data_IF_074761291734
#
_entry.id   IF_074761291734
#
_cell.length_a   1.000
_cell.length_b   1.000
_cell.length_c   1.000
_cell.angle_alpha   90.00
_cell.angle_beta   90.00
_cell.angle_gamma   90.00
#
_symmetry.space_group_name_H-M   'P 1'
#
loop_
_entity.id
_entity.type
_entity.pdbx_description
1 polymer ?
#
# COMPACT_ATOMS: atom_id res chain seq x y z
N UNK A 1 10.98 11.90 13.14
CA UNK A 1 10.77 11.43 11.96
C UNK A 1 11.45 12.37 10.94
N UNK A 2 12.25 10.87 10.10
CA UNK A 2 13.41 11.17 8.76
C UNK A 2 12.62 10.89 7.71
N UNK A 3 13.08 12.65 6.42
CA UNK A 3 12.14 12.55 5.54
C UNK A 3 13.37 12.41 4.15
N UNK A 4 13.04 12.05 3.41
CA UNK A 4 13.57 11.95 2.27
C UNK A 4 12.97 12.43 0.90
N UNK A 5 13.42 12.79 -0.74
CA UNK A 5 13.12 12.81 -1.58
C UNK A 5 12.36 11.60 -2.08
N UNK A 6 11.33 11.93 -2.85
CA UNK A 6 11.06 10.38 -3.55
C UNK A 6 11.36 10.61 -4.88
N UNK A 7 13.02 9.56 -4.94
CA UNK A 7 13.46 9.55 -6.30
C UNK A 7 13.80 11.43 -6.91
N UNK A 8 13.70 12.10 -8.20
CA UNK A 8 13.87 13.37 -8.85
C UNK A 8 12.92 13.85 -8.43
N UNK A 9 11.64 13.64 -7.92
CA UNK A 9 10.15 14.17 -8.09
C UNK A 9 10.59 15.75 -7.52
N UNK A 10 11.37 15.86 -6.67
CA UNK A 10 11.32 16.78 -5.33
C UNK A 10 10.04 17.26 -4.36
N UNK A 11 9.49 15.66 -4.48
CA UNK A 11 8.45 15.41 -3.42
C UNK A 11 9.03 15.02 -2.21
N UNK A 12 9.27 15.93 -0.78
CA UNK A 12 9.58 15.36 0.61
C UNK A 12 8.76 14.33 1.32
N UNK A 13 8.66 13.34 1.72
CA UNK A 13 7.97 12.12 2.29
C UNK A 13 8.89 12.04 3.34
N UNK A 14 7.81 11.39 4.49
CA UNK A 14 8.62 10.97 5.57
C UNK A 14 9.09 9.35 5.00
N UNK A 15 9.56 8.79 5.84
CA UNK A 15 10.49 7.57 5.70
C UNK A 15 9.34 6.33 6.02
N UNK A 16 8.62 6.81 6.59
CA UNK A 16 6.77 5.61 6.95
C UNK A 16 5.86 6.77 6.31
N UNK A 17 4.78 6.38 5.49
CA UNK A 17 3.74 6.34 5.22
C UNK A 17 2.67 5.47 5.79
N UNK A 18 1.65 6.05 5.72
CA UNK A 18 0.11 5.69 6.08
C UNK A 18 -0.91 5.24 5.35
N UNK A 19 -0.97 3.97 4.47
CA UNK A 19 -1.86 2.89 4.11
C UNK A 19 -2.99 3.02 4.28
N UNK A 20 -4.27 3.91 3.95
CA UNK A 20 -5.36 4.60 4.28
C UNK A 20 -6.50 3.53 4.10
N UNK A 21 -6.23 2.28 3.42
CA UNK A 21 -6.69 1.25 3.31
C UNK A 21 -7.12 0.07 4.67
N UNK A 22 -6.23 -0.02 5.41
CA UNK A 22 -6.09 -0.87 6.49
C UNK A 22 -7.91 0.32 7.31
N UNK A 23 -7.92 1.61 7.61
CA UNK A 23 -9.33 1.37 8.35
C UNK A 23 -10.21 1.27 7.41
N UNK A 24 -10.67 1.37 5.92
CA UNK A 24 -11.57 0.97 5.25
C UNK A 24 -12.39 0.04 5.14
N UNK A 25 -13.53 0.23 4.60
CA UNK A 25 -14.45 -0.87 4.60
C UNK A 25 -14.15 -2.73 4.70
N UNK A 26 -13.22 -2.60 3.66
CA UNK A 26 -12.91 -4.06 2.83
C UNK A 26 -11.79 -4.53 3.86
N UNK A 27 -11.21 -3.82 5.54
CA UNK A 27 -10.20 -4.30 6.70
C UNK A 27 -11.49 -4.07 7.51
N UNK A 28 -10.81 -2.98 8.38
CA UNK A 28 -11.18 -2.67 10.01
C UNK A 28 -12.59 -1.65 9.71
N UNK A 29 -13.07 -1.42 8.77
CA UNK A 29 -14.46 -0.74 8.57
C UNK A 29 -14.26 0.59 9.67
N UNK A 30 -13.02 1.04 10.41
CA UNK A 30 -13.56 2.19 10.69
C UNK A 30 -14.41 3.60 10.50
N UNK A 31 -15.23 4.22 11.35
CA UNK A 31 -15.74 5.30 10.72
C UNK A 31 -15.02 6.31 10.55
N UNK A 32 -15.46 7.35 9.03
CA UNK A 32 -14.41 7.99 8.51
C UNK A 32 -13.75 9.65 9.57
N UNK A 33 -14.41 9.53 10.51
CA UNK A 33 -14.22 10.49 12.10
C UNK A 33 -13.20 9.69 12.10
N UNK A 34 -13.62 9.00 13.27
CA UNK A 34 -12.50 7.80 13.90
C UNK A 34 -10.93 7.70 13.14
N UNK A 35 -11.25 7.13 12.18
CA UNK A 35 -10.17 7.05 10.94
C UNK A 35 -9.19 8.20 10.92
N UNK A 36 -10.31 9.40 10.84
CA UNK A 36 -9.55 11.00 11.05
C UNK A 36 -8.68 11.42 12.22
N UNK A 37 -9.37 10.96 13.47
CA UNK A 37 -8.43 11.18 14.70
C UNK A 37 -7.29 10.62 14.28
N UNK A 38 -7.05 9.09 13.60
CA UNK A 38 -5.78 8.37 13.69
C UNK A 38 -4.78 8.85 12.69
N UNK A 39 -5.63 9.25 11.90
CA UNK A 39 -4.47 10.05 10.63
C UNK A 39 -3.99 11.41 11.16
N UNK A 40 -4.88 11.90 11.69
CA UNK A 40 -4.57 13.79 12.45
C UNK A 40 -3.75 13.13 13.40
N UNK A 41 -3.40 12.13 13.82
CA UNK A 41 -2.37 11.24 15.38
C UNK A 41 -1.10 11.31 14.44
N UNK A 42 -1.13 10.67 13.42
CA UNK A 42 -0.35 10.64 12.38
C UNK A 42 0.72 11.37 12.11
N UNK A 43 -0.25 12.27 11.64
CA UNK A 43 0.29 14.01 11.00
C UNK A 43 1.38 14.25 12.54
N UNK A 44 0.89 14.45 13.93
CA UNK A 44 1.10 14.82 14.57
C UNK A 44 2.81 14.49 15.29
N UNK A 45 2.51 12.88 14.69
CA UNK A 45 3.81 11.75 14.93
C UNK A 45 5.16 12.11 13.75
N UNK A 46 4.63 13.04 13.09
CA UNK A 46 5.64 13.73 11.71
C UNK A 46 5.28 12.78 10.64
N UNK A 47 4.46 12.06 10.52
CA UNK A 47 3.83 11.03 9.06
C UNK A 47 3.78 12.23 8.04
N UNK A 48 3.67 12.41 7.05
CA UNK A 48 3.14 13.47 5.85
C UNK A 48 3.00 12.39 4.58
N UNK A 49 3.16 10.79 4.65
CA UNK A 49 3.11 10.62 3.46
C UNK A 49 1.89 9.59 3.33
N UNK A 50 0.48 9.98 2.51
CA UNK A 50 -0.95 9.25 2.79
C UNK A 50 -1.08 8.37 1.68
N UNK A 51 -1.36 6.92 1.71
CA UNK A 51 -1.74 6.83 0.47
C UNK A 51 -3.22 5.89 0.71
N UNK A 52 -4.13 6.40 -0.22
CA UNK A 52 -5.32 6.02 -0.76
C UNK A 52 -5.39 5.29 -2.06
N UNK A 53 -6.90 4.93 -2.42
CA UNK A 53 -7.53 4.68 -3.94
C UNK A 53 -8.49 5.03 -4.18
N UNK A 54 -9.43 5.10 -5.32
CA UNK A 54 -10.31 5.22 -5.70
C UNK A 54 -11.92 3.97 -5.24
N UNK A 55 -10.80 2.76 -5.19
CA UNK A 55 -11.27 1.65 -5.11
C UNK A 55 -11.47 1.07 -3.17
N UNK A 56 -10.92 1.60 -3.00
CA UNK A 56 -10.91 1.66 -1.67
C UNK A 56 -12.13 2.16 -0.55
N UNK A 57 -12.26 3.18 -1.50
CA UNK A 57 -13.78 4.14 -0.43
C UNK A 57 -12.86 4.34 0.59
N UNK A 58 -11.88 4.91 0.69
CA UNK A 58 -11.23 5.57 1.76
C UNK A 58 -11.15 7.19 1.75
N UNK A 59 -11.60 8.16 0.92
CA UNK A 59 -10.91 9.19 0.47
C UNK A 59 -12.13 10.13 1.48
N UNK A 60 -13.45 9.49 2.51
CA UNK A 60 -14.02 10.05 3.36
C UNK A 60 -13.22 10.13 5.17
N UNK A 61 -12.42 9.08 4.61
CA UNK A 61 -11.32 8.95 6.14
C UNK A 61 -10.15 9.96 5.75
N UNK A 62 -9.19 9.73 4.70
CA UNK A 62 -8.86 10.93 4.37
C UNK A 62 -8.65 11.93 4.43
N UNK A 63 -9.86 12.29 4.42
CA UNK A 63 -10.56 13.91 4.43
C UNK A 63 -10.75 14.36 5.43
N UNK A 64 -11.41 13.59 6.73
CA UNK A 64 -11.78 13.68 7.94
C UNK A 64 -10.09 13.99 8.58
N UNK A 65 -8.94 12.97 8.12
CA UNK A 65 -8.02 13.63 8.67
C UNK A 65 -7.40 14.59 8.32
N UNK A 66 -7.42 15.51 7.22
CA UNK A 66 -7.01 16.71 6.81
C UNK A 66 -7.38 17.59 6.97
N UNK A 67 -9.02 17.89 7.69
CA UNK A 67 -9.69 18.47 8.24
C UNK A 67 -9.16 18.80 9.61
N UNK A 68 -8.54 17.66 10.11
CA UNK A 68 -8.13 17.94 11.38
C UNK A 68 -6.58 17.74 11.91
N UNK A 69 -6.33 18.36 10.59
CA UNK A 69 -4.68 18.34 10.57
C UNK A 69 -4.15 19.27 11.50
N UNK A 70 -3.16 19.08 12.63
CA UNK A 70 -2.78 20.12 13.25
C UNK A 70 -2.00 21.20 12.62
N UNK A 71 -2.04 22.37 13.55
CA UNK A 71 -0.82 23.47 13.20
C UNK A 71 0.28 23.08 13.07
N UNK A 72 1.02 23.51 12.34
CA UNK A 72 2.84 23.54 12.25
C UNK A 72 3.20 22.02 11.80
N UNK A 73 2.18 20.87 11.42
CA UNK A 73 2.75 19.91 11.06
C UNK A 73 3.29 19.46 9.30
N UNK A 74 4.03 19.32 8.64
CA UNK A 74 4.08 19.13 7.41
C UNK A 74 2.90 19.07 6.50
N UNK A 75 3.01 19.49 5.74
CA UNK A 75 2.15 19.34 4.64
C UNK A 75 1.49 17.99 3.67
N UNK A 76 0.62 17.56 4.18
CA UNK A 76 0.41 15.84 3.61
C UNK A 76 0.55 15.75 1.99
N UNK A 77 1.60 14.65 1.61
CA UNK A 77 1.72 14.41 0.45
C UNK A 77 0.84 12.92 0.40
N UNK A 78 -0.58 13.01 -0.72
CA UNK A 78 -1.15 12.56 -0.90
C UNK A 78 -0.69 11.68 -2.11
N UNK A 79 -1.00 10.36 -1.84
CA UNK A 79 -1.07 9.40 -3.18
C UNK A 79 -2.73 8.68 -3.31
N UNK A 80 -3.10 9.10 -4.62
CA UNK A 80 -4.33 8.01 -5.13
C UNK A 80 -4.14 7.48 -6.49
N UNK A 81 -4.95 6.41 -6.63
CA UNK A 81 -4.39 5.09 -7.35
C UNK A 81 -6.12 4.92 -8.03
N UNK A 82 -5.86 4.72 -9.96
CA UNK A 82 -7.45 3.83 -10.71
C UNK A 82 -7.04 2.67 -11.10
N UNK A 83 -8.06 1.88 -10.59
CA UNK A 83 -8.10 0.69 -11.37
C UNK A 83 -8.61 0.68 -13.29
N UNK A 84 -9.10 1.79 -13.53
CA UNK A 84 -9.27 2.35 -14.99
C UNK A 84 -8.58 2.04 -15.93
N UNK A 85 -8.99 1.62 -17.48
CA UNK A 85 -8.07 1.44 -18.84
C UNK A 85 -8.20 2.83 -19.38
N UNK A 86 -9.45 3.30 -19.49
CA UNK A 86 -9.60 4.51 -20.80
C UNK A 86 -9.28 6.22 -19.98
N UNK A 87 -8.42 6.69 -21.32
CA UNK A 87 -8.26 8.12 -21.02
C UNK A 87 -9.59 8.92 -20.08
N UNK A 88 -10.71 8.81 -20.29
CA UNK A 88 -12.11 9.22 -19.93
C UNK A 88 -12.30 8.93 -18.60
N UNK A 89 -12.00 7.68 -18.00
CA UNK A 89 -12.74 6.65 -16.77
C UNK A 89 -11.15 7.45 -15.73
N UNK A 90 -10.03 7.57 -16.19
CA UNK A 90 -8.78 7.97 -15.61
C UNK A 90 -8.93 9.43 -15.05
N UNK A 91 -8.57 9.99 -16.00
CA UNK A 91 -10.08 11.79 -16.02
C UNK A 91 -10.50 12.10 -14.64
N UNK A 92 -11.45 11.19 -14.59
CA UNK A 92 -12.97 10.93 -13.68
C UNK A 92 -12.31 10.88 -12.97
N UNK A 93 -11.65 10.17 -12.18
CA UNK A 93 -10.73 9.72 -11.24
C UNK A 93 -10.04 10.24 -10.55
N UNK A 94 -9.12 10.61 -11.18
CA UNK A 94 -8.24 12.18 -10.73
C UNK A 94 -9.38 13.50 -10.45
N UNK A 95 -10.25 13.43 -11.22
CA UNK A 95 -11.43 14.51 -10.38
C UNK A 95 -12.11 14.53 -9.69
N UNK A 96 -12.87 12.91 -9.31
CA UNK A 96 -13.21 12.56 -8.10
C UNK A 96 -12.21 12.83 -6.62
N UNK A 97 -10.65 12.43 -6.97
CA UNK A 97 -10.29 12.14 -5.72
C UNK A 97 -9.64 13.89 -5.37
N UNK A 98 -9.98 14.85 -6.07
CA UNK A 98 -9.52 16.47 -6.24
C UNK A 98 -10.37 16.71 -5.31
N UNK A 99 -11.74 16.31 -5.75
CA UNK A 99 -12.98 16.91 -4.98
C UNK A 99 -13.69 16.02 -3.78
N UNK A 100 -12.99 15.43 -3.34
CA UNK A 100 -13.21 13.94 -2.33
C UNK A 100 -12.02 14.70 -1.29
N UNK A 101 -11.18 15.05 -2.09
CA UNK A 101 -10.00 15.37 -0.74
C UNK A 101 -10.15 16.75 -0.55
N UNK A 102 -11.05 17.47 -0.95
CA UNK A 102 -10.73 18.96 -0.97
C UNK A 102 -9.31 19.54 -1.57
N UNK A 103 -8.65 19.11 -2.70
CA UNK A 103 -7.29 19.38 -3.21
C UNK A 103 -7.25 20.06 -4.56
N UNK A 104 -6.51 21.03 -4.79
CA UNK A 104 -6.55 21.64 -5.98
C UNK A 104 -5.95 20.74 -6.79
N UNK A 105 -4.63 19.99 -6.06
CA UNK A 105 -3.27 19.28 -7.02
C UNK A 105 -3.37 18.11 -6.10
N UNK A 106 -3.65 16.44 -7.09
CA UNK A 106 -3.13 15.61 -5.93
C UNK A 106 -1.60 15.36 -6.34
N UNK A 107 -1.07 14.88 -5.43
CA UNK A 107 0.55 14.86 -5.45
C UNK A 107 1.39 13.57 -5.93
N UNK A 108 0.46 12.25 -6.08
CA UNK A 108 0.66 11.35 -7.09
C UNK A 108 -0.23 10.95 -7.24
N UNK A 109 -0.54 10.67 -8.38
CA UNK A 109 -1.29 9.44 -9.48
C UNK A 109 -0.91 8.30 -9.81
N UNK A 110 -1.58 6.98 -10.00
CA UNK A 110 -0.90 5.69 -10.03
C UNK A 110 -1.97 4.84 -10.96
N UNK A 111 -1.58 4.45 -12.05
CA UNK A 111 -2.07 2.91 -12.11
C UNK A 111 -2.02 1.99 -11.24
N UNK A 112 -3.54 2.11 -10.81
CA UNK A 112 -3.61 0.94 -9.76
C UNK A 112 -3.47 -0.90 -10.06
N UNK A 113 -2.45 -1.52 -9.24
CA UNK A 113 -2.40 -2.69 -9.57
C UNK A 113 -1.77 -3.31 -11.03
N UNK A 114 -0.98 -2.53 -11.58
CA UNK A 114 -0.61 -3.10 -13.07
C UNK A 114 -0.29 -4.64 -12.06
N UNK A 115 -0.42 -5.62 -13.06
CA UNK A 115 -0.34 -6.84 -12.72
C UNK A 115 0.69 -7.57 -13.77
N UNK A 116 0.51 -7.07 -15.28
CA UNK A 116 1.41 -7.91 -16.32
C UNK A 116 2.39 -6.77 -16.71
N UNK A 117 3.25 -6.89 -17.66
CA UNK A 117 3.80 -6.09 -18.95
C UNK A 117 2.90 -5.83 -19.89
N UNK A 118 2.01 -6.87 -20.19
CA UNK A 118 0.89 -6.32 -21.14
C UNK A 118 -0.39 -5.56 -20.83
N UNK A 119 -0.50 -5.88 -19.25
CA UNK A 119 -1.44 -5.03 -18.50
C UNK A 119 -1.28 -3.44 -18.96
N UNK A 120 -0.07 -2.95 -18.64
CA UNK A 120 0.18 -1.36 -18.81
C UNK A 120 -0.13 -1.04 -19.96
N UNK A 121 -0.22 -2.18 -21.13
CA UNK A 121 -0.23 -1.55 -22.95
C UNK A 121 -1.43 -1.34 -23.04
N UNK A 122 -2.54 -2.53 -22.29
CA UNK A 122 -3.80 -2.36 -22.42
C UNK A 122 -4.41 -0.71 -21.86
N UNK A 123 -3.64 -0.40 -20.81
CA UNK A 123 -3.63 0.98 -20.14
C UNK A 123 -3.51 2.12 -20.64
N UNK A 124 -2.68 1.99 -22.02
CA UNK A 124 -1.99 3.13 -22.51
C UNK A 124 -3.38 4.67 -22.31
N UNK A 125 -4.40 4.21 -22.62
CA UNK A 125 -4.94 5.42 -22.68
C UNK A 125 -5.33 6.07 -21.12
N UNK A 126 -5.22 5.03 -20.56
CA UNK A 126 -5.18 6.01 -19.15
C UNK A 126 -3.67 6.62 -18.40
N UNK A 127 -2.75 6.25 -18.94
CA UNK A 127 -1.64 6.56 -18.69
C UNK A 127 -1.74 7.66 -19.58
N UNK A 128 -2.21 8.21 -20.51
CA UNK A 128 -2.23 9.09 -21.60
C UNK A 128 -3.07 10.44 -20.40
N UNK A 129 -3.92 10.04 -20.00
CA UNK A 129 -4.40 11.21 -18.70
C UNK A 129 -3.91 11.61 -17.83
N UNK A 130 -3.06 10.69 -16.91
CA UNK A 130 -1.82 10.91 -16.36
C UNK A 130 -1.11 11.61 -16.49
N UNK A 131 -0.33 11.30 -17.85
CA UNK A 131 0.69 12.59 -18.42
C UNK A 131 0.40 13.65 -18.69
N UNK A 132 -1.07 14.01 -19.28
CA UNK A 132 -1.95 15.29 -19.47
C UNK A 132 -2.15 15.93 -18.11
N UNK A 133 -2.84 15.13 -16.67
CA UNK A 133 -3.47 15.73 -15.31
C UNK A 133 -2.10 16.59 -15.43
N UNK A 134 -0.63 15.43 -15.46
CA UNK A 134 0.56 16.66 -14.66
C UNK A 134 1.38 17.56 -15.37
N UNK A 135 1.07 17.47 -16.61
CA UNK A 135 0.74 18.71 -18.03
C UNK A 135 0.13 19.68 -17.41
N UNK A 136 -0.79 19.29 -17.00
CA UNK A 136 -1.57 20.69 -16.31
C UNK A 136 -1.76 21.04 -15.27
N UNK A 137 -0.97 20.54 -14.57
CA UNK A 137 -0.59 20.66 -12.96
C UNK A 137 -1.51 20.25 -12.14
N UNK A 138 -2.29 19.36 -12.46
CA UNK A 138 -3.16 18.51 -11.89
C UNK A 138 -2.42 17.35 -10.83
N UNK A 139 -1.86 16.75 -11.18
CA UNK A 139 -0.62 16.09 -10.02
C UNK A 139 0.72 16.19 -10.56
N UNK A 140 1.03 15.88 -9.29
CA UNK A 140 2.79 16.47 -9.62
C UNK A 140 3.52 15.66 -9.77
N UNK A 141 3.14 14.33 -9.29
CA UNK A 141 3.99 12.84 -10.07
C UNK A 141 3.45 11.41 -10.61
N UNK A 142 3.40 10.93 -11.43
CA UNK A 142 2.48 10.10 -12.04
C UNK A 142 3.56 8.08 -12.10
N UNK A 143 2.85 7.14 -12.15
CA UNK A 143 3.57 6.16 -11.64
C UNK A 143 2.65 5.01 -11.84
N UNK A 144 3.25 3.70 -11.51
CA UNK A 144 1.75 2.66 -10.86
C UNK A 144 2.26 2.24 -9.27
N UNK A 145 1.30 1.36 -9.55
CA UNK A 145 0.95 0.18 -8.08
C UNK A 145 1.25 -0.79 -8.93
N UNK A 146 1.96 -1.90 -8.20
CA UNK A 146 2.07 -3.41 -8.43
C UNK A 146 2.53 -4.61 -7.80
N UNK A 147 2.31 -5.82 -7.78
CA UNK A 147 2.47 -6.69 -7.27
C UNK A 147 3.77 -7.21 -7.79
N UNK A 148 3.92 -7.10 -9.32
CA UNK A 148 4.17 -7.74 -10.25
C UNK A 148 5.66 -7.36 -10.94
N UNK A 149 6.81 -8.97 -10.62
CA UNK A 149 8.00 -8.17 -10.97
C UNK A 149 8.13 -7.54 -12.67
N UNK A 150 7.47 -8.49 -13.19
CA UNK A 150 7.50 -7.95 -14.60
C UNK A 150 7.02 -6.53 -14.92
N UNK A 151 5.62 -6.24 -14.61
CA UNK A 151 5.39 -4.89 -14.53
C UNK A 151 6.35 -3.91 -13.67
N UNK A 152 6.68 -3.95 -12.63
CA UNK A 152 8.08 -3.22 -12.00
C UNK A 152 9.25 -2.84 -13.07
N UNK A 153 9.61 -4.48 -13.99
CA UNK A 153 10.67 -4.03 -14.63
C UNK A 153 10.19 -2.96 -15.75
N UNK A 154 9.00 -3.69 -16.71
CA UNK A 154 8.65 -2.13 -17.58
C UNK A 154 8.89 -1.06 -17.59
N UNK A 155 8.63 -0.72 -16.55
CA UNK A 155 9.00 1.22 -15.76
C UNK A 155 10.54 0.97 -16.07
N UNK A 156 11.20 0.33 -16.31
CA UNK A 156 12.66 0.76 -17.13
C UNK A 156 12.90 2.04 -18.10
N UNK A 157 11.79 0.94 -19.14
CA UNK A 157 11.79 1.38 -20.34
C UNK A 157 10.49 2.30 -20.60
N UNK A 158 9.69 3.18 -19.58
CA UNK A 158 8.71 4.28 -18.98
C UNK A 158 9.65 5.77 -19.01
N UNK A 159 10.34 6.57 -19.31
CA UNK A 159 10.62 7.38 -19.52
C UNK A 159 10.03 8.79 -17.99
N UNK A 160 8.63 8.28 -18.64
CA UNK A 160 7.76 9.48 -17.96
C UNK A 160 7.19 8.67 -16.81
N UNK A 161 7.20 7.89 -16.07
CA UNK A 161 7.32 7.40 -15.28
C UNK A 161 8.32 7.88 -13.94
N UNK A 162 7.19 8.75 -13.15
CA UNK A 162 8.01 9.19 -11.95
C UNK A 162 8.38 8.49 -10.84
N UNK A 163 7.40 7.73 -10.43
CA UNK A 163 7.41 7.01 -8.93
C UNK A 163 6.35 5.31 -9.28
N UNK A 164 7.22 3.78 -8.43
CA UNK A 164 6.60 2.91 -8.19
C UNK A 164 6.77 2.26 -6.96
N UNK A 165 5.25 1.86 -7.06
CA UNK A 165 4.91 1.65 -5.53
C UNK A 165 5.14 -0.13 -5.88
N UNK A 166 5.81 -0.65 -5.59
CA UNK A 166 5.82 -2.41 -5.80
C UNK A 166 5.65 -2.61 -3.96
N UNK A 167 5.19 -4.10 -4.54
CA UNK A 167 5.18 -4.93 -3.48
C UNK A 167 6.67 -6.10 -2.83
N UNK A 168 6.68 -5.28 -1.82
CA UNK A 168 8.02 -6.33 -1.45
C UNK A 168 8.34 -6.12 0.03
N UNK A 169 8.65 -7.48 0.59
CA UNK A 169 8.66 -7.61 2.02
C UNK A 169 9.94 -8.91 1.74
N UNK A 170 10.41 -9.38 3.22
CA UNK A 170 11.71 -9.94 3.53
C UNK A 170 11.07 -11.75 3.01
N UNK A 171 10.11 -12.27 2.98
CA UNK A 171 9.54 -13.56 3.26
C UNK A 171 8.63 -13.75 1.03
N UNK A 172 8.91 -12.75 0.63
CA UNK A 172 8.52 -12.83 -0.76
C UNK A 172 6.87 -12.98 -0.84
N UNK A 173 6.44 -12.51 0.37
CA UNK A 173 4.59 -13.02 0.14
C UNK A 173 4.01 -12.38 -0.15
N UNK A 174 3.76 -12.85 -1.97
CA UNK A 174 2.94 -11.67 -2.49
C UNK A 174 3.82 -11.08 -3.47
N UNK A 175 4.74 -11.38 -4.01
CA UNK A 175 5.17 -11.00 -5.37
C UNK A 175 4.99 -11.83 -5.94
N UNK A 176 4.89 -11.46 -7.24
CA UNK A 176 4.37 -12.38 -8.40
C UNK A 176 5.16 -12.23 -9.75
N UNK A 177 5.27 -13.09 -10.60
CA UNK A 177 6.11 -12.91 -11.70
C UNK A 177 4.93 -13.79 -12.75
N UNK A 178 5.26 -13.23 -14.22
CA UNK A 178 4.37 -13.85 -15.10
C UNK A 178 2.94 -14.32 -14.25
N UNK A 179 2.69 -15.73 -14.68
CA UNK A 179 1.33 -15.99 -13.91
C UNK A 179 1.88 -16.85 -12.50
N UNK A 180 3.45 -17.00 -11.89
CA UNK A 180 3.68 -17.50 -10.73
C UNK A 180 3.82 -16.95 -9.76
N UNK A 181 4.69 -17.07 -8.68
CA UNK A 181 4.89 -16.97 -7.82
C UNK A 181 7.31 -15.94 -8.59
N UNK A 182 6.78 -14.72 -8.16
CA UNK A 182 8.62 -13.80 -7.81
C UNK A 182 8.63 -14.08 -6.63
N UNK A 183 10.40 -13.42 -6.47
CA UNK A 183 11.21 -13.44 -5.15
C UNK A 183 11.54 -12.10 -4.68
N UNK A 184 11.77 -12.10 -3.60
CA UNK A 184 12.49 -10.92 -3.13
C UNK A 184 13.52 -10.22 -3.75
N UNK A 185 14.54 -11.19 -3.99
CA UNK A 185 15.87 -11.04 -4.80
C UNK A 185 15.24 -10.21 -6.13
N UNK A 186 14.31 -10.72 -6.93
CA UNK A 186 13.89 -10.33 -8.42
C UNK A 186 13.23 -8.93 -8.11
N UNK A 187 12.20 -8.63 -7.51
CA UNK A 187 11.77 -7.05 -7.05
C UNK A 187 12.79 -6.74 -6.72
N UNK A 188 14.02 -7.30 -5.66
CA UNK A 188 14.62 -6.25 -5.18
C UNK A 188 15.49 -4.96 -6.31
N UNK A 189 15.72 -6.51 -7.03
CA UNK A 189 17.11 -6.11 -8.53
C UNK A 189 16.03 -4.53 -9.11
N UNK A 190 15.29 -4.98 -9.94
CA UNK A 190 14.53 -4.07 -10.52
C UNK A 190 14.01 -3.29 -9.60
N UNK A 191 13.76 -3.09 -7.97
CA UNK A 191 13.51 -1.64 -7.45
C UNK A 191 15.01 -0.68 -7.60
N UNK A 192 16.16 -1.44 -7.50
CA UNK A 192 17.65 -0.72 -7.76
C UNK A 192 17.56 0.22 -9.02
N UNK A 193 17.61 -0.76 -9.71
CA UNK A 193 17.46 -0.65 -10.88
C UNK A 193 16.31 0.44 -11.24
N UNK A 194 15.23 0.89 -11.07
CA UNK A 194 14.27 1.94 -11.15
C UNK A 194 14.97 3.26 -10.44
N UNK A 195 15.35 2.91 -8.91
CA UNK A 195 15.97 4.34 -8.63
C UNK A 195 17.14 4.84 -8.95
N UNK A 196 18.38 3.51 -9.39
CA UNK A 196 18.80 4.48 -10.20
C UNK A 196 18.59 5.42 -11.45
N UNK A 197 18.01 5.26 -12.22
CA UNK A 197 17.05 6.23 -12.90
C UNK A 197 16.68 7.35 -12.00
N UNK A 198 16.81 7.75 -11.15
CA UNK A 198 15.96 8.41 -10.51
C UNK A 198 14.48 8.29 -10.14
N UNK A 199 14.19 7.23 -10.51
CA UNK A 199 12.19 7.04 -10.00
C UNK A 199 12.28 7.16 -8.63
N UNK A 200 10.86 7.36 -8.20
CA UNK A 200 10.43 7.74 -6.40
C UNK A 200 9.95 5.77 -6.72
N UNK A 201 10.55 5.26 -5.32
CA UNK A 201 10.59 4.07 -4.80
C UNK A 201 10.02 3.87 -3.26
N UNK A 202 8.19 3.99 -3.25
CA UNK A 202 7.71 3.70 -1.88
C UNK A 202 7.09 2.34 -1.87
N UNK A 203 7.65 1.53 -0.72
CA UNK A 203 7.57 0.10 -1.29
C UNK A 203 5.65 -0.06 -0.12
N UNK A 204 4.95 -1.15 -0.60
CA UNK A 204 4.13 -1.88 0.06
C UNK A 204 4.14 -3.06 0.63
N UNK A 205 2.97 -3.77 1.48
CA UNK A 205 3.17 -4.77 2.07
C UNK A 205 4.45 -5.18 2.80
N UNK A 206 4.62 -4.31 3.54
CA UNK A 206 6.59 -4.82 4.08
C UNK A 206 6.15 -5.90 5.56
N UNK A 207 4.79 -5.81 6.03
CA UNK A 207 4.62 -7.38 6.74
C UNK A 207 3.44 -7.60 6.13
N UNK A 208 3.47 -8.10 4.78
CA UNK A 208 3.00 -9.05 3.89
C UNK A 208 1.80 -9.79 4.94
N UNK A 209 0.14 -8.03 4.38
CA UNK A 209 -0.77 -7.90 4.98
C UNK A 209 -1.01 -7.87 6.65
N UNK A 210 -0.03 -7.75 7.19
CA UNK A 210 -0.09 -8.21 9.17
C UNK A 210 0.71 -9.80 9.20
N UNK A 211 0.48 -10.32 8.78
CA UNK A 211 1.03 -11.78 8.48
C UNK A 211 2.63 -11.87 9.01
N UNK A 212 3.39 -11.15 9.08
CA UNK A 212 5.18 -10.99 8.97
C UNK A 212 5.49 -10.34 10.47
N UNK A 213 4.13 -9.83 11.19
CA UNK A 213 4.20 -8.85 12.33
C UNK A 213 4.85 -9.44 13.18
N UNK A 214 5.02 -11.08 13.21
CA UNK A 214 6.07 -11.57 14.05
C UNK A 214 7.30 -11.65 14.10
N UNK A 215 7.95 -10.76 12.94
CA UNK A 215 9.14 -10.69 12.55
C UNK A 215 9.45 -9.24 12.56
N UNK A 216 8.95 -8.11 13.39
CA UNK A 216 8.16 -6.91 13.11
C UNK A 216 9.64 -6.12 12.46
N UNK A 217 11.28 -6.18 13.41
CA UNK A 217 12.00 -5.32 13.10
C UNK A 217 12.76 -6.06 11.71
N UNK A 218 13.43 -7.36 12.03
CA UNK A 218 13.60 -7.99 10.12
C UNK A 218 12.71 -7.17 8.87
N UNK A 219 11.38 -7.21 9.37
CA UNK A 219 10.66 -6.90 7.78
C UNK A 219 10.84 -5.55 7.69
N UNK A 220 11.08 -4.32 8.56
CA UNK A 220 11.32 -3.22 8.82
C UNK A 220 13.20 -2.54 8.55
N UNK A 221 13.59 -3.89 8.77
CA UNK A 221 15.15 -4.04 8.80
C UNK A 221 15.22 -4.37 7.07
N UNK A 222 14.68 -5.05 6.55
CA UNK A 222 14.79 -5.48 5.10
C UNK A 222 14.52 -4.59 4.23
N UNK A 223 13.57 -3.75 4.48
CA UNK A 223 12.76 -2.99 3.34
C UNK A 223 13.33 -1.52 3.51
N UNK A 224 13.67 -1.42 4.69
CA UNK A 224 14.41 0.03 5.47
C UNK A 224 16.09 0.02 4.43
N UNK A 225 16.55 -1.09 4.69
CA UNK A 225 17.74 -1.23 4.33
C UNK A 225 18.06 -1.78 2.95
N UNK A 226 17.16 -1.98 2.06
CA UNK A 226 17.07 -1.89 0.55
C UNK A 226 17.55 -0.92 -0.10
N UNK A 227 18.70 -0.94 -1.18
CA UNK A 227 18.91 0.42 -1.32
C UNK A 227 17.83 0.63 -2.53
N UNK A 228 17.14 1.98 -2.43
CA UNK A 228 16.67 2.64 -3.47
C UNK A 228 15.38 2.76 -3.05
N UNK A 229 14.99 2.20 -1.73
CA UNK A 229 13.61 2.19 -1.45
C UNK A 229 13.22 3.96 -0.56
N UNK A 230 12.30 4.99 -1.17
CA UNK A 230 12.58 6.28 -0.63
C UNK A 230 11.63 6.00 0.87
N UNK A 231 10.74 5.24 1.15
CA UNK A 231 9.29 5.12 2.14
C UNK A 231 8.56 3.89 2.12
N UNK A 232 8.51 3.61 3.49
CA UNK A 232 7.68 2.41 3.37
C UNK A 232 6.38 2.57 4.10
N UNK A 233 5.12 2.31 3.11
CA UNK A 233 3.81 2.39 3.42
C UNK A 233 3.13 1.29 4.12
N UNK A 234 2.68 1.42 5.08
CA UNK A 234 2.40 0.91 6.68
C UNK A 234 0.89 0.82 6.50
N UNK A 235 -0.17 0.58 6.82
CA UNK A 235 -1.59 0.38 7.29
C UNK A 235 -1.49 0.59 8.48
N UNK A 236 -2.02 1.54 9.22
CA UNK A 236 -2.35 1.70 11.12
C UNK A 236 -3.81 1.39 11.28
N UNK A 237 -4.06 0.50 11.85
CA UNK A 237 -5.40 0.15 12.95
C UNK A 237 -5.46 1.42 13.76
N UNK A 238 -4.21 1.69 14.67
CA UNK A 238 -4.05 2.30 15.66
C UNK A 238 -3.16 2.92 16.17
N UNK A 239 -3.27 3.66 17.00
CA UNK A 239 -2.39 4.75 17.57
C UNK A 239 -1.13 4.44 17.69
N UNK A 240 -0.88 3.14 18.90
CA UNK A 240 0.43 2.50 19.19
C UNK A 240 1.32 1.53 17.74
N UNK A 241 0.25 1.45 16.77
CA UNK A 241 0.77 0.87 15.87
C UNK A 241 1.70 2.17 14.69
N UNK A 242 1.18 3.39 14.94
CA UNK A 242 2.03 4.57 14.54
C UNK A 242 3.07 4.50 15.20
N UNK A 243 2.78 5.07 16.40
CA UNK A 243 3.82 5.05 17.56
C UNK A 243 5.06 4.27 17.58
N UNK A 244 4.96 2.91 17.29
CA UNK A 244 5.61 2.17 17.27
C UNK A 244 6.52 1.77 15.64
N UNK A 245 5.99 2.48 14.76
CA UNK A 245 6.64 2.94 13.55
C UNK A 245 7.45 3.73 13.56
N UNK A 246 6.86 5.03 14.38
CA UNK A 246 7.75 6.39 14.54
C UNK A 246 9.16 6.16 14.95
N UNK A 247 8.85 5.25 16.19
CA UNK A 247 10.28 4.73 17.09
C UNK A 247 11.14 3.79 16.73
N UNK A 248 10.82 2.69 15.63
CA UNK A 248 11.55 2.20 14.67
C UNK A 248 12.98 3.02 13.91
N UNK A 249 11.63 4.57 13.15
CA UNK A 249 12.46 5.23 12.42
C UNK A 249 13.41 6.34 13.15
N UNK A 250 12.93 6.30 14.38
CA UNK A 250 13.67 7.37 15.50
C UNK A 250 14.70 6.68 16.11
N UNK A 251 15.00 5.21 16.15
CA UNK A 251 15.72 4.08 16.52
C UNK A 251 15.98 4.39 18.11
N UNK A 252 14.48 4.52 19.03
CA UNK A 252 14.11 5.00 20.08
C UNK A 252 13.65 3.02 20.78
N UNK A 253 13.72 2.17 19.82
CA UNK A 253 13.34 0.91 19.97
C UNK A 253 14.44 0.17 20.18
N UNK A 254 14.39 -1.15 21.34
CA UNK A 254 15.56 -1.68 21.93
C UNK A 254 15.52 -2.86 20.01
N UNK A 255 16.06 -3.62 20.46
CA UNK A 255 17.10 -4.30 19.37
C UNK A 255 16.18 -4.97 19.37
N UNK A 256 15.20 -6.20 20.25
CA UNK A 256 14.66 -7.12 20.51
C UNK A 256 13.27 -6.77 20.55
N UNK A 257 13.07 -5.54 20.21
CA UNK A 257 11.53 -5.38 20.15
C UNK A 257 10.42 -6.09 19.01
N UNK A 258 9.40 -6.55 19.94
CA UNK A 258 8.38 -6.88 19.11
C UNK A 258 7.12 -6.28 19.34
N UNK A 259 6.17 -6.26 18.98
CA UNK A 259 4.48 -5.42 19.30
C UNK A 259 3.98 -6.86 19.49
N UNK A 260 3.21 -6.14 20.67
CA UNK A 260 2.05 -7.39 21.00
C UNK A 260 0.83 -7.32 19.60
N UNK A 261 0.67 -8.71 19.60
CA UNK A 261 -0.15 -8.94 18.34
C UNK A 261 -1.27 -9.95 18.82
N UNK A 262 -1.03 -10.15 19.92
CA UNK A 262 -1.87 -11.59 20.35
C UNK A 262 -3.35 -10.92 19.89
N UNK A 263 -3.89 -10.35 19.97
CA UNK A 263 -4.73 -9.65 19.65
C UNK A 263 -5.61 -9.64 18.11
N UNK A 264 -4.90 -9.62 17.37
CA UNK A 264 -4.91 -9.86 15.49
C UNK A 264 -5.65 -10.92 15.79
N UNK A 265 -6.30 -10.73 14.54
CA UNK A 265 -7.33 -12.20 13.60
C UNK A 265 -6.63 -12.60 12.40
N UNK A 266 -6.88 -13.09 11.70
CA UNK A 266 -6.62 -13.29 10.99
C UNK A 266 -8.37 -12.86 10.03
N UNK A 267 -8.40 -12.06 8.94
CA UNK A 267 -9.49 -11.74 8.19
C UNK A 267 -9.24 -11.96 6.57
N UNK A 268 -10.16 -11.66 6.08
CA UNK A 268 -10.52 -11.98 4.38
C UNK A 268 -10.00 -10.25 3.76
N UNK A 269 -9.68 -10.12 2.75
CA UNK A 269 -9.73 -8.88 2.52
C UNK A 269 -11.07 -8.99 1.57
N UNK A 270 -12.40 -8.96 1.53
CA UNK A 270 -13.29 -8.82 0.56
C UNK A 270 -13.15 -8.44 -0.78
N UNK A 271 -12.34 -7.17 -0.87
CA UNK A 271 -12.40 -6.35 -1.83
C UNK A 271 -11.10 -7.43 -2.82
N UNK A 272 -10.06 -7.84 -2.56
CA UNK A 272 -9.38 -8.45 -3.01
C UNK A 272 -9.95 -10.28 -2.80
N UNK A 273 -10.59 -10.82 -2.71
CA UNK A 273 -10.56 -12.20 -2.44
C UNK A 273 -11.51 -12.13 -3.99
N UNK A 274 -11.06 -13.51 -4.61
CA UNK A 274 -11.75 -14.18 -5.90
C UNK A 274 -12.13 -15.57 -5.75
N UNK A 275 -12.74 -15.85 -4.19
CA UNK A 275 -12.83 -17.03 -4.14
C UNK A 275 -12.69 -18.82 -4.65
N UNK A 276 -11.29 -18.34 -4.69
CA UNK A 276 -10.40 -19.56 -5.08
C UNK A 276 -10.60 -20.55 -4.52
N UNK A 277 -11.01 -20.82 -3.45
CA UNK A 277 -10.91 -21.73 -2.46
C UNK A 277 -9.84 -22.27 -1.64
N UNK A 278 -8.42 -21.71 -1.82
CA UNK A 278 -6.91 -22.59 -2.00
C UNK A 278 -7.25 -22.58 -0.28
N UNK A 279 -7.23 -21.25 0.53
CA UNK A 279 -7.33 -20.84 2.02
C UNK A 279 -8.40 -21.82 2.41
N UNK A 280 -9.36 -22.33 2.42
CA UNK A 280 -10.46 -23.62 2.78
C UNK A 280 -9.65 -25.04 2.55
N UNK A 281 -9.07 -25.17 1.98
CA UNK A 281 -8.31 -26.32 1.79
C UNK A 281 -6.67 -26.96 2.12
N UNK A 282 -6.53 -25.33 2.76
CA UNK A 282 -5.02 -25.13 3.44
C UNK A 282 -5.55 -25.15 4.77
N UNK A 283 -6.36 -24.75 5.50
CA UNK A 283 -6.62 -24.74 6.59
C UNK A 283 -6.84 -25.92 7.69
N UNK A 284 -5.71 -26.33 8.41
CA UNK A 284 -5.58 -27.50 9.11
C UNK A 284 -6.69 -27.50 10.39
N UNK A 285 -7.38 -26.77 10.74
CA UNK A 285 -8.56 -26.26 11.59
C UNK A 285 -9.75 -26.36 10.81
N UNK A 286 -9.74 -26.42 9.63
CA UNK A 286 -11.44 -26.36 9.14
C UNK A 286 -11.71 -24.84 9.10
N UNK A 287 -11.07 -23.57 9.42
CA UNK A 287 -11.74 -22.59 9.74
C UNK A 287 -12.40 -21.17 8.92
N UNK A 288 -11.97 -21.67 7.51
CA UNK A 288 -12.41 -20.92 6.30
C UNK A 288 -13.52 -21.77 5.65
N UNK A 289 -14.71 -21.12 5.27
CA UNK A 289 -15.64 -21.38 4.68
C UNK A 289 -15.50 -20.18 3.21
N UNK A 290 -16.47 -20.92 2.76
CA UNK A 290 -17.19 -19.92 1.04
C UNK A 290 -18.60 -19.53 1.51
N UNK A 291 -18.63 -18.53 1.74
CA UNK A 291 -20.16 -17.62 1.91
C UNK A 291 -21.24 -17.89 0.14
N UNK A 292 -21.97 -17.13 0.27
CA UNK A 292 -23.36 -17.66 -0.75
C UNK A 292 -22.38 -16.62 -2.00
N UNK A 293 -22.26 -15.52 -1.48
CA UNK A 293 -21.43 -14.25 -2.38
C UNK A 293 -20.27 -15.07 -2.93
N UNK A 294 -19.41 -16.07 -2.98
CA UNK A 294 -18.17 -16.55 -3.26
C UNK A 294 -17.06 -16.50 -2.90
N UNK A 295 -17.09 -15.94 -1.58
CA UNK A 295 -16.11 -14.87 -0.65
C UNK A 295 -15.69 -15.81 0.08
N UNK A 296 -14.42 -15.85 -0.01
CA UNK A 296 -13.90 -17.11 1.85
C UNK A 296 -14.05 -15.95 3.14
N UNK A 297 -14.58 -16.37 3.82
CA UNK A 297 -14.70 -16.24 5.28
C UNK A 297 -14.16 -17.02 6.61
N UNK A 298 -13.60 -16.65 7.53
CA UNK A 298 -12.74 -16.72 9.26
C UNK A 298 -13.83 -16.65 10.01
N UNK A 299 -14.03 -18.53 10.47
CA UNK A 299 -14.61 -19.02 11.77
C UNK A 299 -13.27 -18.36 12.66
N UNK A 300 -13.64 -17.23 13.39
CA UNK A 300 -12.54 -16.82 14.68
C UNK A 300 -12.99 -17.56 15.69
N UNK A 301 -13.55 -18.83 15.84
CA UNK A 301 -14.09 -19.37 17.16
C UNK A 301 -13.59 -20.71 17.09
N UNK A 302 -12.68 -20.65 15.65
CA UNK A 302 -12.05 -21.89 15.34
C UNK A 302 -10.67 -21.71 14.98
N UNK A 303 -10.64 -20.40 14.84
CA UNK A 303 -9.37 -19.79 13.49
C UNK A 303 -8.19 -19.74 15.35
N UNK A 304 -6.98 -20.33 14.78
CA UNK A 304 -6.13 -20.76 16.04
C UNK A 304 -4.81 -19.35 15.15
N UNK A 305 -4.90 -18.60 14.20
CA UNK A 305 -4.60 -17.59 13.74
C UNK A 305 -2.67 -18.22 13.08
N UNK A 306 -3.02 -19.55 12.96
CA UNK A 306 -1.03 -19.72 12.39
C UNK A 306 -0.70 -19.56 11.11
N UNK A 307 -1.51 -18.54 10.66
CA UNK A 307 -0.78 -18.10 9.14
C UNK A 307 -1.09 -19.54 7.98
N UNK A 308 -1.60 -20.07 7.70
CA UNK A 308 -0.94 -21.11 6.92
C UNK A 308 -1.86 -20.35 5.66
N UNK A 309 -2.74 -19.94 5.63
CA UNK A 309 -3.74 -19.69 4.73
C UNK A 309 -2.76 -18.79 4.30
N UNK A 310 -2.35 -17.96 4.61
CA UNK A 310 -1.74 -16.72 3.85
C UNK A 310 -1.14 -16.96 2.83
N UNK A 311 0.13 -17.75 2.97
CA UNK A 311 0.87 -18.04 1.52
C UNK A 311 0.77 -18.92 0.56
N UNK A 312 -0.71 -19.11 0.09
CA UNK A 312 -1.64 -19.70 -0.51
C UNK A 312 -2.34 -19.18 -0.93
N UNK A 313 -2.98 -17.83 -0.71
CA UNK A 313 -3.39 -17.46 -1.25
C UNK A 313 -2.86 -16.20 -2.35
N UNK A 314 -3.64 -16.11 -3.57
CA UNK A 314 -2.70 -16.09 -5.11
C UNK A 314 -3.13 -14.81 -5.03
N UNK A 315 -4.14 -13.66 -4.55
CA UNK A 315 -5.10 -12.43 -4.52
C UNK A 315 -4.10 -11.62 -3.11
N UNK A 316 -3.78 -12.25 -2.26
CA UNK A 316 -3.71 -12.00 -0.64
C UNK A 316 -4.68 -10.92 0.15
N UNK A 317 -5.85 -11.60 -0.27
CA UNK A 317 -6.42 -11.30 0.28
C UNK A 317 -6.57 -11.83 1.39
N UNK A 318 -5.52 -12.56 2.43
CA UNK A 318 -5.24 -12.96 3.87
C UNK A 318 -4.61 -11.86 4.25
N UNK A 319 -5.56 -11.27 5.40
CA UNK A 319 -5.11 -10.24 6.24
C UNK A 319 -5.08 -10.44 7.86
N UNK A 320 -4.09 -9.75 8.56
CA UNK A 320 -4.08 -9.94 10.03
C UNK A 320 -3.99 -8.51 10.99
N UNK A 321 -5.16 -8.13 11.14
CA UNK A 321 -5.48 -7.27 12.18
C UNK A 321 -6.04 -7.47 13.41
#
# INVERSE_FOLDING_TARGET
>A
MEYTKLGKTGIEVSRIGFGVLTVGATQQNVPPDKAGDLISYAMEQGINFFDTAQYYKTYPHLAAGLKKMPAGVKEPVIVSKCLDYTYTEMKKAIEEARIALNRDVIDIFLLHEVRTDGDFNLRIGAWEALQNAKTNGLVRAIGISTHHVDAAAQMLDVPECDVVFPLINKDGLGIRKGHGSGTPEEMSRIIVALSAQGKGIFAMKVFGGGNLTGSYRDCLNYVNDLPGIDSMMIGFGEKKEVDDAVDYIERKQPADYQPDVTHKKIHIDTGDCEGCGTCITRCPNQAISMTEEGIAEVNHDVCLTCGYCAPVCPVRAIIMW
#
